data_IF_676442384455
#
_entry.id   IF_676442384455
#
_cell.length_a   1.000
_cell.length_b   1.000
_cell.length_c   1.000
_cell.angle_alpha   90.00
_cell.angle_beta   90.00
_cell.angle_gamma   90.00
#
_symmetry.space_group_name_H-M   'P 1'
#
loop_
_entity.id
_entity.type
_entity.pdbx_description
1 polymer ?
#
# COMPACT_ATOMS: atom_id res chain seq x y z
N UNK A 1 13.40 -22.47 -15.82
CA UNK A 1 12.61 -22.46 -14.48
C UNK A 1 12.96 -21.24 -13.70
N UNK A 2 12.68 -20.08 -13.21
CA UNK A 2 12.17 -19.07 -12.46
C UNK A 2 13.02 -19.51 -11.42
N UNK A 3 14.37 -19.07 -10.19
CA UNK A 3 14.83 -19.42 -8.86
C UNK A 3 14.15 -18.72 -8.31
N UNK A 4 13.50 -18.83 -7.07
CA UNK A 4 13.12 -17.67 -5.73
C UNK A 4 14.55 -17.83 -5.30
N UNK A 5 14.87 -16.72 -4.83
CA UNK A 5 16.10 -15.70 -3.53
C UNK A 5 15.86 -16.68 -2.64
N UNK A 6 16.92 -17.16 -1.58
CA UNK A 6 16.83 -17.62 -0.71
C UNK A 6 17.67 -16.69 0.03
N UNK A 7 18.83 -16.09 -0.69
CA UNK A 7 20.12 -15.11 -0.14
C UNK A 7 19.03 -13.93 0.59
N UNK A 8 18.92 -13.69 1.63
CA UNK A 8 18.51 -12.43 2.09
C UNK A 8 19.11 -11.07 1.82
N UNK A 9 20.06 -11.38 2.08
CA UNK A 9 21.14 -10.13 2.03
C UNK A 9 20.44 -9.41 0.46
N UNK A 10 19.97 -10.08 -0.35
CA UNK A 10 19.48 -9.83 -2.04
C UNK A 10 18.34 -9.29 -1.53
N UNK A 11 17.53 -9.12 -0.94
CA UNK A 11 16.43 -8.78 -0.57
C UNK A 11 15.78 -7.62 0.45
N UNK A 12 17.24 -7.16 0.20
CA UNK A 12 17.72 -5.87 1.68
C UNK A 12 17.33 -4.69 0.62
N UNK A 13 17.23 -4.25 -0.83
CA UNK A 13 16.86 -2.94 -1.19
C UNK A 13 15.41 -2.58 -1.72
N UNK A 14 15.12 -2.03 -1.62
CA UNK A 14 13.69 -1.28 -1.60
C UNK A 14 13.28 -1.18 -3.48
N UNK A 15 12.34 -1.73 -4.04
CA UNK A 15 11.84 -1.98 -4.79
C UNK A 15 11.06 -1.30 -5.93
N UNK A 16 11.46 -0.90 -6.92
CA UNK A 16 11.09 0.80 -7.74
C UNK A 16 9.76 0.07 -7.83
N UNK A 17 8.76 1.55 -7.82
CA UNK A 17 7.84 1.20 -8.52
C UNK A 17 7.39 1.67 -9.85
N UNK A 18 6.53 0.63 -10.62
CA UNK A 18 6.16 0.15 -11.58
C UNK A 18 5.44 1.37 -12.28
N UNK A 19 6.54 1.93 -13.49
CA UNK A 19 5.99 3.72 -13.65
C UNK A 19 4.77 3.33 -14.76
N UNK A 20 3.57 4.03 -15.06
CA UNK A 20 2.68 3.51 -16.22
C UNK A 20 2.97 4.51 -17.09
N UNK A 21 3.34 5.55 -17.10
CA UNK A 21 3.75 6.61 -18.24
C UNK A 21 4.54 6.56 -18.87
N UNK A 22 4.82 6.29 -20.22
CA UNK A 22 5.90 6.42 -21.19
C UNK A 22 4.86 6.69 -22.25
N UNK A 23 5.69 8.20 -22.83
CA UNK A 23 4.87 8.71 -24.28
C UNK A 23 4.79 7.41 -25.22
N UNK A 24 5.34 6.20 -25.24
CA UNK A 24 4.92 4.96 -25.77
C UNK A 24 4.25 3.74 -25.28
N UNK A 25 3.90 4.12 -24.29
CA UNK A 25 2.49 3.05 -23.56
C UNK A 25 3.69 1.93 -23.69
N UNK A 26 4.65 1.48 -23.56
CA UNK A 26 5.35 -0.05 -23.30
C UNK A 26 5.14 -0.15 -21.91
N UNK A 27 5.11 0.42 -21.01
CA UNK A 27 5.23 -0.24 -19.31
C UNK A 27 4.37 -1.09 -19.06
N UNK A 28 3.13 -0.99 -19.54
CA UNK A 28 2.11 -2.36 -19.69
C UNK A 28 2.66 -3.60 -19.72
N UNK A 29 3.32 -3.71 -20.68
CA UNK A 29 3.71 -4.95 -21.29
C UNK A 29 4.54 -5.76 -20.21
N UNK A 30 6.01 -4.78 -19.57
CA UNK A 30 6.67 -5.01 -18.72
C UNK A 30 6.23 -5.96 -17.83
N UNK A 31 4.85 -5.09 -17.05
CA UNK A 31 3.97 -5.22 -15.45
C UNK A 31 3.40 -6.39 -15.76
N UNK A 32 2.99 -6.52 -17.11
CA UNK A 32 2.53 -8.18 -17.69
C UNK A 32 2.93 -8.93 -17.64
N UNK A 33 4.25 -9.17 -18.16
CA UNK A 33 5.60 -10.27 -18.46
C UNK A 33 5.97 -10.24 -16.86
N UNK A 34 6.04 -9.54 -16.06
CA UNK A 34 6.50 -9.73 -14.52
C UNK A 34 5.30 -11.05 -13.69
N UNK A 35 4.06 -9.91 -14.04
CA UNK A 35 3.16 -11.01 -13.27
C UNK A 35 2.91 -12.13 -13.77
N UNK A 36 3.10 -12.67 -15.20
CA UNK A 36 3.19 -13.76 -15.73
C UNK A 36 4.22 -14.72 -15.20
N UNK A 37 5.39 -14.11 -14.89
CA UNK A 37 6.75 -14.65 -13.99
C UNK A 37 5.91 -14.86 -12.86
N UNK A 38 5.73 -14.26 -12.10
CA UNK A 38 4.80 -14.69 -10.57
C UNK A 38 4.32 -15.71 -10.81
N UNK A 39 3.55 -15.76 -11.75
CA UNK A 39 1.61 -16.72 -11.59
C UNK A 39 2.46 -17.76 -11.59
N UNK A 40 3.49 -17.85 -12.80
CA UNK A 40 3.97 -18.78 -13.13
C UNK A 40 4.79 -19.95 -12.15
N UNK A 41 5.23 -19.58 -11.39
CA UNK A 41 5.91 -19.89 -9.81
C UNK A 41 5.05 -20.32 -8.76
N UNK A 42 4.21 -19.37 -8.79
CA UNK A 42 2.88 -19.66 -7.41
C UNK A 42 2.12 -20.79 -8.60
N UNK A 43 1.85 -21.54 -9.51
CA UNK A 43 1.18 -22.18 -10.26
C UNK A 43 2.33 -23.81 -10.24
N UNK A 44 3.33 -23.74 -10.26
CA UNK A 44 4.13 -24.76 -9.80
C UNK A 44 4.44 -25.68 -8.56
N UNK A 45 4.70 -24.22 -8.05
CA UNK A 45 4.26 -24.30 -6.16
C UNK A 45 3.08 -23.81 -5.21
N UNK A 46 2.38 -25.24 -5.32
CA UNK A 46 0.52 -24.37 -4.61
C UNK A 46 0.51 -24.04 -3.20
N UNK A 47 1.97 -24.87 -2.64
CA UNK A 47 2.11 -24.24 -1.07
C UNK A 47 2.48 -22.57 -1.43
N UNK A 48 3.07 -21.96 -2.56
CA UNK A 48 3.51 -20.72 -2.53
C UNK A 48 2.04 -19.47 -1.99
N UNK A 49 1.33 -19.19 -0.92
CA UNK A 49 0.96 -18.21 -0.72
C UNK A 49 0.79 -16.87 -1.27
N UNK A 50 2.08 -16.18 -1.13
CA UNK A 50 2.37 -14.82 -1.56
C UNK A 50 4.04 -14.88 -2.30
N UNK A 51 4.42 -13.83 -3.46
CA UNK A 51 5.56 -13.66 -3.56
C UNK A 51 5.54 -13.01 -5.08
N UNK A 52 6.61 -11.91 -4.19
CA UNK A 52 7.16 -10.67 -4.62
C UNK A 52 8.09 -10.77 -6.00
N UNK A 53 7.92 -9.83 -6.71
CA UNK A 53 8.93 -9.69 -7.71
C UNK A 53 10.44 -9.44 -7.45
N UNK A 54 10.63 -8.81 -6.40
CA UNK A 54 12.54 -9.21 -5.56
C UNK A 54 12.73 -10.45 -5.31
N UNK A 55 11.83 -11.55 -5.17
CA UNK A 55 12.26 -12.79 -4.65
C UNK A 55 12.30 -13.64 -6.20
N UNK A 56 12.06 -13.20 -6.95
CA UNK A 56 12.53 -13.58 -8.60
C UNK A 56 13.81 -12.92 -9.13
N UNK A 57 13.96 -11.98 -8.10
CA UNK A 57 15.05 -11.14 -8.69
C UNK A 57 15.00 -9.86 -10.04
N UNK A 58 13.64 -9.47 -9.93
CA UNK A 58 13.45 -8.56 -10.13
C UNK A 58 12.70 -7.05 -9.76
N UNK A 59 13.31 -6.28 -9.80
CA UNK A 59 13.22 -4.91 -9.04
C UNK A 59 11.81 -4.03 -9.38
N UNK A 60 11.03 -4.41 -8.76
CA UNK A 60 9.86 -4.11 -9.35
C UNK A 60 8.53 -4.00 -8.27
N UNK A 61 7.97 -2.81 -7.69
CA UNK A 61 6.75 -3.14 -6.63
C UNK A 61 5.68 -3.52 -6.75
N UNK A 62 5.61 -4.74 -7.18
CA UNK A 62 4.55 -6.14 -8.02
C UNK A 62 5.02 -7.40 -7.07
N UNK A 63 3.58 -7.76 -6.80
CA UNK A 63 3.66 -8.93 -5.86
C UNK A 63 2.08 -9.84 -6.19
N UNK A 64 2.22 -10.77 -5.96
CA UNK A 64 1.09 -11.32 -5.70
C UNK A 64 0.56 -12.68 -4.76
N UNK A 65 -0.75 -12.44 -4.43
CA UNK A 65 -0.76 -13.35 -3.42
C UNK A 65 -2.41 -14.69 -3.75
N UNK A 66 -2.21 -15.33 -3.29
CA UNK A 66 -2.82 -16.62 -3.75
C UNK A 66 -4.45 -16.30 -2.16
N UNK A 67 -5.57 -16.36 -3.23
CA UNK A 67 -6.90 -16.47 -2.03
C UNK A 67 -7.50 -17.58 -2.50
N UNK A 68 -7.81 -18.67 -1.88
CA UNK A 68 -8.84 -19.49 -2.37
C UNK A 68 -8.27 -20.05 -4.03
N UNK A 69 -7.57 -20.55 -4.24
CA UNK A 69 -6.78 -20.90 -5.26
C UNK A 69 -6.67 -19.79 -6.63
N UNK A 70 -7.38 -18.68 -5.97
CA UNK A 70 -7.24 -17.36 -7.29
C UNK A 70 -5.55 -16.74 -6.96
N UNK A 71 -5.47 -16.35 -7.96
CA UNK A 71 -4.33 -15.46 -7.68
C UNK A 71 -4.09 -14.21 -8.06
N UNK A 72 -3.95 -13.16 -6.89
CA UNK A 72 -4.77 -11.40 -7.00
C UNK A 72 -3.03 -10.51 -7.05
N UNK A 73 -3.42 -9.87 -8.03
CA UNK A 73 -1.97 -9.41 -8.04
C UNK A 73 -2.07 -7.80 -7.46
N UNK A 74 -1.15 -7.43 -7.33
CA UNK A 74 -1.31 -5.83 -6.32
C UNK A 74 -0.01 -5.10 -7.28
N UNK A 75 -0.60 -4.15 -7.94
CA UNK A 75 0.90 -3.48 -8.57
C UNK A 75 0.93 -2.02 -7.72
N UNK A 76 2.29 -1.41 -7.38
CA UNK A 76 2.44 -0.12 -6.89
C UNK A 76 1.78 -0.17 -5.37
N UNK A 77 1.50 -1.49 -4.20
CA UNK A 77 0.59 -1.22 -3.34
C UNK A 77 1.46 -0.15 -2.30
N UNK A 78 0.25 0.40 -1.64
CA UNK A 78 0.29 0.73 -0.35
C UNK A 78 -0.66 0.48 0.78
N UNK A 79 0.02 0.41 1.79
CA UNK A 79 -0.91 0.35 2.94
C UNK A 79 -1.31 1.79 3.83
N UNK A 80 -2.48 1.85 3.95
CA UNK A 80 -3.02 3.20 4.32
C UNK A 80 -2.89 3.67 5.87
N UNK A 81 -3.60 2.62 6.27
CA UNK A 81 -4.33 1.86 7.69
C UNK A 81 -3.74 0.48 8.04
N UNK A 82 -3.07 0.38 9.60
CA UNK A 82 -2.95 -0.83 10.17
C UNK A 82 -3.93 -0.60 11.68
N UNK A 83 -4.22 -1.82 11.76
CA UNK A 83 -4.80 -1.90 13.38
C UNK A 83 -4.85 -3.24 13.48
N UNK A 84 -5.24 -3.63 14.74
CA UNK A 84 -5.05 -5.03 15.31
C UNK A 84 -3.89 -5.48 15.33
N UNK A 85 -3.07 -5.40 15.92
CA UNK A 85 -1.64 -6.10 15.75
C UNK A 85 -2.03 -7.66 16.80
N UNK A 86 -1.14 -8.46 16.25
CA UNK A 86 -1.32 -9.82 16.61
C UNK A 86 0.27 -10.36 16.24
N UNK A 87 0.78 -11.17 17.10
CA UNK A 87 2.02 -11.93 17.66
C UNK A 87 1.58 -13.99 16.73
N UNK A 88 2.08 -14.18 15.82
CA UNK A 88 1.92 -15.71 15.35
C UNK A 88 3.16 -15.81 14.61
N UNK A 89 3.08 -17.69 14.11
CA UNK A 89 4.23 -17.74 13.40
C UNK A 89 3.98 -17.65 11.87
N UNK A 90 5.01 -17.59 11.13
CA UNK A 90 4.70 -17.17 9.87
C UNK A 90 5.78 -17.82 8.84
N UNK A 91 5.59 -18.47 7.74
CA UNK A 91 6.43 -19.16 6.84
C UNK A 91 6.81 -17.76 5.97
N UNK A 92 8.11 -17.88 5.36
CA UNK A 92 8.67 -17.31 4.11
C UNK A 92 9.08 -18.01 3.38
N UNK A 93 8.97 -18.03 2.38
CA UNK A 93 9.55 -18.58 0.88
C UNK A 93 11.08 -18.96 0.68
N UNK A 94 11.31 -17.61 0.89
CA UNK A 94 12.84 -17.47 1.03
C UNK A 94 13.73 -17.78 2.47
N UNK A 95 12.58 -18.48 2.80
CA UNK A 95 13.49 -19.25 4.20
C UNK A 95 12.79 -20.39 4.23
N UNK A 96 12.87 -21.19 3.64
CA UNK A 96 12.38 -23.04 3.67
C UNK A 96 12.90 -23.43 5.07
N UNK A 97 11.92 -24.31 5.86
CA UNK A 97 12.49 -24.99 6.82
C UNK A 97 12.31 -24.17 7.88
N UNK A 98 12.29 -22.64 8.24
CA UNK A 98 12.07 -21.65 8.86
C UNK A 98 10.53 -21.53 9.47
N UNK A 99 10.34 -21.32 10.79
CA UNK A 99 9.23 -20.41 11.19
C UNK A 99 9.76 -18.98 11.60
N UNK A 100 8.86 -18.01 11.63
CA UNK A 100 9.72 -16.76 12.34
C UNK A 100 8.10 -15.94 12.79
N UNK A 101 8.22 -15.97 14.19
CA UNK A 101 7.55 -15.43 15.48
C UNK A 101 7.53 -13.83 14.79
N UNK A 102 6.19 -13.35 14.53
CA UNK A 102 6.66 -12.09 14.09
C UNK A 102 5.20 -10.97 14.94
N UNK A 103 5.47 -9.64 14.81
CA UNK A 103 3.96 -8.97 15.27
C UNK A 103 3.28 -8.59 13.68
N UNK A 104 2.31 -8.72 13.74
CA UNK A 104 1.76 -7.93 12.35
C UNK A 104 0.11 -8.00 12.45
N UNK A 105 -0.19 -6.51 11.51
CA UNK A 105 -1.17 -6.17 12.12
C UNK A 105 -2.33 -7.22 11.02
N UNK A 106 -3.66 -7.15 12.03
CA UNK A 106 -5.11 -8.18 11.29
C UNK A 106 -5.68 -7.56 10.42
N UNK A 107 -5.82 -6.21 10.45
CA UNK A 107 -6.78 -5.34 9.52
C UNK A 107 -5.90 -4.47 8.68
N UNK A 108 -6.25 -4.00 7.76
CA UNK A 108 -5.26 -3.32 6.64
C UNK A 108 -6.60 -2.61 5.92
N UNK A 109 -6.00 -1.05 5.89
CA UNK A 109 -6.57 -0.65 4.60
C UNK A 109 -5.52 -0.33 4.13
N UNK A 110 -5.86 -0.80 2.59
CA UNK A 110 -5.16 -1.02 1.21
C UNK A 110 -5.25 -0.28 -0.33
N UNK A 111 -4.58 0.52 -0.92
CA UNK A 111 -4.91 0.94 -2.11
C UNK A 111 -3.62 0.20 -3.24
N UNK A 112 -4.03 0.18 -4.68
CA UNK A 112 -3.00 -0.34 -5.20
C UNK A 112 -3.65 -0.77 -6.69
N UNK A 113 -2.93 -0.94 -7.61
CA UNK A 113 -3.55 -1.19 -9.09
C UNK A 113 -3.67 -2.79 -9.24
N UNK A 114 -4.56 -2.89 -10.07
CA UNK A 114 -5.09 -4.35 -10.08
C UNK A 114 -3.86 -4.80 -11.58
N UNK A 115 -4.23 -5.62 -12.07
CA UNK A 115 -3.59 -6.34 -13.56
C UNK A 115 -4.06 -5.95 -14.48
N UNK A 116 -5.64 -5.64 -14.50
CA UNK A 116 -5.97 -4.61 -15.58
C UNK A 116 -5.22 -2.88 -15.38
N UNK A 117 -4.65 -2.95 -14.36
CA UNK A 117 -4.14 -1.40 -14.32
C UNK A 117 -5.44 -0.36 -13.90
N UNK A 118 -6.41 -0.97 -12.97
CA UNK A 118 -7.34 -0.11 -12.42
C UNK A 118 -6.73 0.14 -10.74
N UNK A 119 -7.28 1.37 -10.08
CA UNK A 119 -6.82 1.61 -9.00
C UNK A 119 -7.68 1.25 -8.14
N UNK A 120 -7.31 0.57 -6.80
CA UNK A 120 -8.59 -0.02 -6.20
C UNK A 120 -8.07 0.25 -4.81
N UNK A 121 -8.91 0.46 -3.97
CA UNK A 121 -8.99 0.71 -2.24
C UNK A 121 -9.54 -0.26 -1.79
N UNK A 122 -9.13 -1.15 -1.15
CA UNK A 122 -9.75 -2.51 -0.24
C UNK A 122 -9.09 -2.43 1.32
N UNK A 123 -10.07 -3.30 2.02
CA UNK A 123 -9.71 -3.71 3.02
C UNK A 123 -9.81 -5.34 3.49
N UNK A 124 -8.31 -5.18 3.63
CA UNK A 124 -8.01 -6.47 4.16
C UNK A 124 -8.43 -7.40 5.76
N UNK A 125 -7.95 -8.45 6.28
CA UNK A 125 -8.76 -8.76 7.14
C UNK A 125 -8.11 -10.36 7.55
N UNK A 126 -6.98 -10.48 8.79
CA UNK A 126 -6.48 -11.66 9.22
C UNK A 126 -5.22 -12.25 8.31
N UNK A 127 -5.29 -13.56 7.72
CA UNK A 127 -4.31 -13.79 7.22
C UNK A 127 -4.00 -13.11 6.01
N UNK A 128 -4.87 -12.14 5.08
CA UNK A 128 -5.41 -11.55 3.89
C UNK A 128 -3.97 -10.68 4.14
N UNK A 129 -4.59 -9.69 5.53
CA UNK A 129 -3.92 -8.82 5.61
C UNK A 129 -2.37 -9.20 6.19
N UNK A 130 -2.30 -10.60 6.46
CA UNK A 130 -0.82 -10.28 6.92
C UNK A 130 0.29 -10.61 6.01
N UNK A 131 -0.23 -11.67 5.10
CA UNK A 131 0.51 -11.49 3.74
C UNK A 131 0.62 -10.53 2.97
N UNK A 132 -0.21 -9.39 2.89
CA UNK A 132 0.06 -8.28 2.22
C UNK A 132 1.06 -7.72 3.24
N UNK A 133 1.23 -7.21 4.18
CA UNK A 133 1.69 -6.79 5.30
C UNK A 133 3.00 -7.27 5.16
N UNK A 134 3.43 -8.23 4.80
CA UNK A 134 4.86 -9.61 4.45
C UNK A 134 5.18 -8.89 3.60
N UNK A 135 4.03 -8.89 2.31
CA UNK A 135 4.91 -8.58 0.52
C UNK A 135 5.31 -7.28 0.81
N UNK A 136 4.25 -6.30 1.31
CA UNK A 136 4.74 -4.75 1.11
C UNK A 136 6.06 -4.41 1.82
N UNK A 137 6.32 -5.33 3.20
CA UNK A 137 7.74 -4.75 3.64
C UNK A 137 8.92 -5.37 2.81
N UNK A 138 8.68 -6.65 2.25
CA UNK A 138 9.88 -7.02 1.31
C UNK A 138 10.26 -5.98 0.42
N UNK A 139 9.06 -5.58 -0.57
CA UNK A 139 9.08 -4.17 -1.14
C UNK A 139 9.98 -3.14 -0.56
N UNK A 140 9.63 -3.21 0.68
CA UNK A 140 10.51 -2.22 0.96
C UNK A 140 12.08 -2.29 1.09
N UNK A 141 11.97 -3.67 1.17
CA UNK A 141 13.82 -3.78 1.66
C UNK A 141 13.79 -4.92 2.86
N UNK A 142 12.63 -5.04 3.31
CA UNK A 142 12.47 -5.17 4.80
C UNK A 142 11.97 -7.03 4.92
N UNK A 143 12.93 -7.74 5.23
CA UNK A 143 12.72 -9.07 5.37
C UNK A 143 11.82 -9.41 7.11
N UNK A 144 10.89 -10.80 7.16
CA UNK A 144 10.36 -11.31 8.29
C UNK A 144 11.76 -11.13 9.55
N UNK A 145 12.45 -12.06 8.68
CA UNK A 145 13.59 -11.94 9.75
C UNK A 145 13.92 -10.75 10.36
N UNK A 146 13.83 -9.78 9.77
CA UNK A 146 14.28 -8.04 10.57
C UNK A 146 13.83 -8.01 12.04
N UNK A 147 12.46 -8.63 12.14
CA UNK A 147 11.28 -8.03 12.74
C UNK A 147 10.59 -9.11 13.34
N UNK A 148 11.02 -10.60 13.52
CA UNK A 148 10.62 -11.58 14.15
C UNK A 148 11.90 -12.29 15.16
N UNK A 149 11.31 -13.04 15.63
CA UNK A 149 12.55 -14.66 16.25
C UNK A 149 12.27 -15.23 14.81
N UNK A 150 13.04 -16.01 14.28
CA UNK A 150 13.41 -17.14 13.50
C UNK A 150 14.04 -18.53 14.48
N UNK A 151 13.12 -19.71 13.97
CA UNK A 151 13.52 -20.49 14.44
C UNK A 151 13.35 -22.12 13.61
N UNK A 152 13.76 -22.97 13.54
CA UNK A 152 13.15 -23.93 12.90
C UNK A 152 12.17 -24.34 13.06
N UNK A 153 11.38 -24.78 11.82
CA UNK A 153 10.24 -25.85 11.79
C UNK A 153 10.30 -26.65 12.71
N UNK A 154 9.70 -27.24 13.50
CA UNK A 154 9.68 -28.67 14.47
C UNK A 154 8.93 -29.00 14.15
N UNK A 155 9.05 -30.80 14.16
CA UNK A 155 8.36 -31.88 12.91
C UNK A 155 7.02 -32.16 13.02
N UNK A 156 6.63 -31.75 14.61
CA UNK A 156 5.72 -32.39 14.87
C UNK A 156 4.09 -30.98 14.84
N UNK A 157 4.38 -29.78 14.30
CA UNK A 157 3.48 -29.22 14.02
C UNK A 157 2.25 -28.67 15.31
N UNK A 158 2.78 -28.63 16.27
CA UNK A 158 2.28 -27.94 17.56
C UNK A 158 2.90 -26.97 17.75
N UNK A 159 2.25 -25.79 17.30
CA UNK A 159 1.97 -24.22 18.54
C UNK A 159 2.68 -24.83 19.31
N UNK A 160 3.91 -24.43 19.64
CA UNK A 160 3.84 -24.46 21.41
C UNK A 160 3.14 -23.76 21.82
N UNK A 161 2.95 -23.68 23.01
CA UNK A 161 2.21 -22.37 23.81
C UNK A 161 3.17 -20.99 23.72
N UNK A 162 3.12 -20.24 23.16
CA UNK A 162 4.43 -19.07 22.99
C UNK A 162 4.46 -18.53 24.87
N UNK A 163 5.90 -18.59 24.80
CA UNK A 163 6.53 -18.49 26.41
C UNK A 163 6.07 -16.81 26.58
N UNK A 164 6.08 -16.29 27.47
CA UNK A 164 6.25 -14.80 28.22
C UNK A 164 7.79 -14.32 27.51
N UNK A 165 8.53 -14.45 27.26
CA UNK A 165 9.56 -14.00 26.93
C UNK A 165 10.01 -14.14 25.19
N UNK A 166 9.58 -15.17 24.83
CA UNK A 166 9.73 -14.72 23.24
C UNK A 166 8.52 -14.05 22.85
N UNK A 167 7.19 -13.42 23.77
CA UNK A 167 6.57 -12.69 23.07
C UNK A 167 7.19 -11.19 23.45
N UNK A 168 7.47 -11.07 24.78
CA UNK A 168 8.83 -9.92 24.80
C UNK A 168 9.37 -9.73 23.89
N UNK A 169 10.58 -10.33 23.45
CA UNK A 169 11.21 -10.24 22.56
C UNK A 169 11.04 -9.80 21.02
N UNK A 170 9.98 -10.84 20.26
CA UNK A 170 9.10 -10.22 19.50
C UNK A 170 9.22 -8.58 19.45
N UNK A 171 7.85 -8.48 20.48
CA UNK A 171 7.40 -6.98 20.89
C UNK A 171 8.51 -5.69 20.65
N UNK A 172 9.66 -6.09 21.76
CA UNK A 172 11.11 -5.34 21.36
C UNK A 172 11.47 -5.35 19.84
N UNK A 173 11.91 -6.07 19.68
CA UNK A 173 12.64 -6.59 17.77
C UNK A 173 11.10 -5.38 17.46
N UNK A 174 10.12 -5.28 17.21
CA UNK A 174 8.83 -4.90 16.39
C UNK A 174 9.15 -2.94 16.91
N UNK A 175 9.15 -2.95 18.31
CA UNK A 175 9.27 -1.61 18.91
C UNK A 175 10.81 -0.83 18.35
N UNK A 176 11.37 -1.41 17.83
CA UNK A 176 13.01 -1.06 17.75
C UNK A 176 13.12 -0.78 16.58
N UNK A 177 12.40 -1.17 15.63
CA UNK A 177 12.43 -1.36 14.03
C UNK A 177 10.87 0.40 13.58
N UNK A 178 9.96 -0.02 14.74
CA UNK A 178 9.37 1.27 14.43
C UNK A 178 10.12 2.44 14.48
N UNK A 179 10.78 2.71 15.79
CA UNK A 179 11.63 3.64 16.10
C UNK A 179 12.71 4.16 15.14
N UNK A 180 13.60 3.35 14.61
CA UNK A 180 14.27 3.38 13.90
C UNK A 180 14.15 4.00 12.64
N UNK A 181 12.74 3.61 11.74
CA UNK A 181 11.76 3.94 10.74
C UNK A 181 11.40 5.58 10.87
N UNK A 182 11.13 5.65 11.84
CA UNK A 182 10.62 7.19 12.30
C UNK A 182 12.38 8.30 12.49
N UNK A 183 12.90 7.43 13.06
CA UNK A 183 14.13 8.71 12.95
C UNK A 183 15.04 8.19 11.08
N UNK A 184 15.05 7.28 10.93
CA UNK A 184 15.24 7.21 9.35
C UNK A 184 14.39 8.82 8.64
N UNK A 185 13.04 8.41 8.72
CA UNK A 185 11.90 9.52 8.54
C UNK A 185 12.60 10.88 8.59
N UNK A 186 12.66 11.31 10.20
CA UNK A 186 13.26 12.33 10.55
C UNK A 186 14.41 13.15 9.88
N UNK A 187 15.22 12.43 9.70
CA UNK A 187 16.70 12.15 8.60
C UNK A 187 16.13 12.99 7.62
N UNK A 188 15.46 12.14 6.62
CA UNK A 188 14.98 12.10 5.85
C UNK A 188 14.27 13.49 5.45
N UNK A 189 13.58 13.84 6.08
CA UNK A 189 12.56 15.25 5.97
C UNK A 189 13.40 16.52 6.77
N UNK A 190 14.59 16.15 7.34
CA UNK A 190 15.74 17.41 7.78
C UNK A 190 16.67 17.64 6.55
N UNK A 191 16.76 16.49 5.60
CA UNK A 191 17.57 16.74 4.53
C UNK A 191 17.49 17.01 3.06
N UNK A 192 15.94 16.99 3.25
CA UNK A 192 15.29 17.51 1.59
C UNK A 192 13.80 18.42 2.43
N UNK A 193 14.29 19.06 1.57
CA UNK A 193 13.20 21.13 2.07
C UNK A 193 11.46 20.37 1.23
N UNK A 194 11.19 19.68 -0.33
CA UNK A 194 10.26 19.31 -0.32
C UNK A 194 9.67 17.63 0.78
N UNK A 195 10.57 17.19 1.21
CA UNK A 195 9.61 15.66 1.76
C UNK A 195 9.50 16.49 3.35
N UNK A 196 10.17 17.47 3.77
CA UNK A 196 9.39 18.26 4.63
C UNK A 196 8.23 18.97 5.02
N UNK A 197 8.73 19.79 3.49
CA UNK A 197 6.72 20.58 3.14
C UNK A 197 6.01 19.19 2.79
N UNK A 198 6.47 18.14 2.18
CA UNK A 198 5.04 17.32 2.25
C UNK A 198 4.40 16.52 3.76
N UNK A 199 5.34 16.27 4.17
CA UNK A 199 5.21 15.60 5.20
C UNK A 199 4.36 16.78 6.71
N UNK A 200 4.71 18.20 6.62
CA UNK A 200 4.25 19.12 7.37
C UNK A 200 2.28 19.01 6.56
N UNK A 201 2.57 18.89 5.14
CA UNK A 201 1.34 18.77 4.51
C UNK A 201 0.29 17.94 4.88
N UNK A 202 0.75 16.51 5.25
CA UNK A 202 0.09 15.47 5.70
C UNK A 202 -0.22 15.71 6.86
N UNK A 203 0.44 16.19 7.81
CA UNK A 203 0.49 16.15 9.42
C UNK A 203 -0.64 17.30 9.52
N UNK A 204 -0.85 18.55 8.83
CA UNK A 204 -2.19 19.77 8.29
C UNK A 204 -3.19 18.71 8.24
N UNK A 205 -3.10 18.08 7.19
CA UNK A 205 -4.50 17.22 7.20
C UNK A 205 -4.90 16.37 7.84
N UNK A 206 -4.17 15.70 8.67
CA UNK A 206 -4.44 14.46 9.27
C UNK A 206 -5.13 15.30 10.80
N UNK A 207 -4.47 16.61 11.50
CA UNK A 207 -4.93 17.38 12.10
C UNK A 207 -6.38 17.91 11.71
N UNK A 208 -6.69 18.12 10.40
CA UNK A 208 -7.69 18.77 10.32
C UNK A 208 -8.83 17.64 9.96
N UNK A 209 -8.97 16.51 9.88
CA UNK A 209 -9.28 15.17 9.90
C UNK A 209 -9.98 15.18 11.04
N UNK A 210 -8.53 15.26 12.25
CA UNK A 210 -9.20 14.48 13.68
C UNK A 210 -9.67 15.80 14.46
N UNK A 211 -10.09 16.65 13.43
CA UNK A 211 -10.80 17.93 14.15
C UNK A 211 -9.86 19.03 15.02
N UNK A 212 -8.69 18.86 15.05
CA UNK A 212 -7.55 19.56 15.87
C UNK A 212 -7.17 20.32 15.33
N UNK A 213 -7.05 20.90 13.97
CA UNK A 213 -7.29 22.12 13.26
C UNK A 213 -7.88 22.47 12.81
N UNK A 214 -8.24 23.76 11.87
CA UNK A 214 -9.09 23.88 11.34
C UNK A 214 -8.31 24.86 9.90
N UNK A 215 -8.91 24.81 8.97
CA UNK A 215 -8.56 24.97 7.36
C UNK A 215 -9.15 26.75 7.62
N UNK A 216 -8.33 27.68 7.75
CA UNK A 216 -8.90 28.79 6.59
C UNK A 216 -8.79 28.37 5.56
N UNK A 217 -10.07 28.53 5.17
CA UNK A 217 -10.54 28.76 4.01
C UNK A 217 -10.68 29.86 3.36
N UNK A 218 -9.86 29.91 2.04
CA UNK A 218 -9.55 31.42 1.48
C UNK A 218 -11.10 31.70 0.95
N UNK A 219 -11.79 33.04 0.69
CA UNK A 219 -13.09 33.56 0.02
C UNK A 219 -13.57 32.43 -1.03
N UNK A 220 -12.76 32.14 -1.96
CA UNK A 220 -13.41 30.98 -2.61
C UNK A 220 -13.51 29.69 -2.77
N UNK A 221 -12.51 28.83 -1.59
CA UNK A 221 -12.93 27.72 -1.39
C UNK A 221 -14.43 27.80 -0.69
N UNK A 222 -14.73 28.87 0.46
CA UNK A 222 -15.41 28.80 0.82
C UNK A 222 -16.90 29.12 0.38
N UNK A 223 -16.69 29.55 -0.77
CA UNK A 223 -18.33 30.01 -1.76
C UNK A 223 -18.28 28.72 -1.95
N UNK A 224 -16.77 27.94 -2.88
CA UNK A 224 -17.44 27.00 -3.75
C UNK A 224 -17.99 25.70 -2.86
N UNK A 225 -17.65 25.74 -1.78
CA UNK A 225 -18.10 24.78 -0.20
C UNK A 225 -19.28 25.22 -0.46
N UNK A 226 -20.26 26.43 0.42
CA UNK A 226 -21.62 26.41 -0.06
C UNK A 226 -22.56 26.45 -0.94
N UNK A 227 -21.78 26.56 -1.77
CA UNK A 227 -21.99 26.28 -3.38
C UNK A 227 -22.64 24.81 -3.67
N UNK A 228 -21.83 23.97 -3.29
CA UNK A 228 -21.54 22.25 -3.39
C UNK A 228 -22.98 22.10 -2.62
N UNK A 229 -22.45 22.53 -1.74
CA UNK A 229 -23.69 22.35 -0.27
C UNK A 229 -25.09 22.28 -0.64
N UNK A 230 -25.02 23.53 -1.38
CA UNK A 230 -26.87 24.23 -1.67
C UNK A 230 -27.10 23.39 -3.01
N UNK A 231 -26.01 23.00 -4.04
CA UNK A 231 -26.20 22.14 -4.79
C UNK A 231 -26.48 20.49 -4.39
N UNK A 232 -26.03 20.14 -3.27
CA UNK A 232 -26.20 18.41 -2.45
C UNK A 232 -27.74 18.59 -2.12
N UNK A 233 -28.14 19.67 -1.59
CA UNK A 233 -29.32 19.77 -0.82
C UNK A 233 -30.73 20.12 -1.51
N UNK A 234 -29.99 20.45 -3.06
CA UNK A 234 -30.95 20.83 -4.45
C UNK A 234 -31.75 19.11 -5.11
N UNK A 235 -33.31 19.32 -5.26
CA UNK A 235 -33.61 18.41 -5.90
C UNK A 235 -33.07 18.05 -7.26
N UNK A 236 -33.47 16.97 -7.54
CA UNK A 236 -32.56 16.73 -9.35
C UNK A 236 -33.35 17.41 -10.57
N UNK A 237 -34.60 17.73 -10.41
CA UNK A 237 -35.31 18.93 -11.42
C UNK A 237 -34.78 20.41 -10.56
N UNK A 238 -34.30 21.08 -10.03
CA UNK A 238 -33.70 22.13 -9.31
C UNK A 238 -31.91 21.70 -9.50
N UNK A 239 -31.48 21.23 -9.98
CA UNK A 239 -29.93 21.10 -10.24
C UNK A 239 -30.07 21.14 -11.41
N UNK A 240 -30.72 20.69 -12.52
CA UNK A 240 -30.84 20.91 -13.68
C UNK A 240 -31.66 21.99 -14.54
N UNK A 241 -32.31 22.64 -13.39
CA UNK A 241 -32.70 23.96 -13.96
C UNK A 241 -31.82 25.30 -13.96
N UNK A 242 -30.83 24.67 -12.85
CA UNK A 242 -29.86 25.54 -12.59
C UNK A 242 -28.28 25.41 -13.60
N UNK A 243 -28.20 24.21 -13.85
CA UNK A 243 -26.90 23.77 -15.43
C UNK A 243 -27.53 24.56 -15.99
N UNK A 244 -28.52 24.02 -16.60
CA UNK A 244 -29.36 24.80 -18.01
C UNK A 244 -29.29 26.27 -17.86
N UNK A 245 -29.21 26.92 -16.55
CA UNK A 245 -29.11 28.17 -16.74
C UNK A 245 -28.05 29.04 -16.85
N UNK A 246 -27.08 28.08 -15.92
CA UNK A 246 -25.32 28.01 -16.09
C UNK A 246 -24.48 27.77 -17.35
N UNK A 247 -25.25 26.94 -18.36
CA UNK A 247 -24.93 26.65 -19.72
C UNK A 247 -25.38 28.11 -20.64
N UNK A 248 -26.59 28.54 -20.98
CA UNK A 248 -27.02 29.99 -21.51
C UNK A 248 -26.59 30.75 -20.93
N UNK A 249 -25.72 31.29 -19.47
CA UNK A 249 -25.05 32.05 -19.57
C UNK A 249 -23.54 32.14 -20.04
N UNK A 250 -22.83 30.73 -20.43
CA UNK A 250 -21.81 30.70 -20.67
C UNK A 250 -21.69 31.19 -22.29
N UNK A 251 -22.78 30.25 -22.73
CA UNK A 251 -23.16 30.52 -24.12
C UNK A 251 -23.13 32.08 -24.50
N UNK A 252 -23.54 33.19 -23.26
CA UNK A 252 -24.12 34.77 -23.78
C UNK A 252 -22.67 34.84 -23.47
N UNK A 253 -21.95 34.65 -22.82
CA UNK A 253 -20.22 35.02 -22.76
C UNK A 253 -19.73 34.48 -24.03
N UNK A 254 -19.68 33.63 -24.40
CA UNK A 254 -19.13 32.95 -25.49
C UNK A 254 -19.36 34.39 -26.72
N UNK A 255 -20.49 34.07 -27.08
CA UNK A 255 -21.49 35.20 -28.31
C UNK A 255 -20.51 36.35 -27.94
N UNK A 256 -20.98 37.38 -26.93
CA UNK A 256 -20.36 38.64 -26.72
C UNK A 256 -18.63 38.53 -26.70
N UNK A 257 -17.89 37.40 -26.97
CA UNK A 257 -16.56 37.45 -27.08
C UNK A 257 -15.75 37.44 -28.40
N UNK A 258 -16.91 36.51 -29.24
CA UNK A 258 -16.85 36.62 -30.61
C UNK A 258 -17.31 38.06 -31.35
N UNK A 259 -18.11 38.95 -30.87
CA UNK A 259 -19.01 39.84 -31.45
C UNK A 259 -17.95 41.49 -31.50
N UNK A 260 -16.30 40.98 -30.75
CA UNK A 260 -15.72 42.15 -30.88
C UNK A 260 -14.60 41.85 -31.32
#
# INVERSE_FOLDING_TARGET
>A
MIEIIKDLEKLTSAAAPLQFLTEQGTMKDEGLDIIGKLKEVMDVDKTILALTAPQIGIDSRIFCIRFNDQIKTFINPIVTKKSKYEIKPESFVSMPGKEILITRPEELTIVYYTEEFKYEENKLLGAAARLFDQSCQLLDGVTPADLGLVSDVETDGSLADLSEEEITQVVEIYKQFIKAKGEALQREIKEDPEVEKAYKQLQFTEKVINGEAFVIEDEQTAKNRKTAQKMAAMSISERAKMEKQYNNAQRKQFLNRKGK
#
